data_IF_733733936526
#
_entry.id   IF_733733936526
#
_cell.length_a   1.000
_cell.length_b   1.000
_cell.length_c   1.000
_cell.angle_alpha   90.00
_cell.angle_beta   90.00
_cell.angle_gamma   90.00
#
_symmetry.space_group_name_H-M   'P 1'
#
loop_
_entity.id
_entity.type
_entity.pdbx_description
1 polymer ?
#
# COMPACT_ATOMS: atom_id res chain seq x y z
N UNK A 1 4.96 -15.16 7.38
CA UNK A 1 4.72 -15.29 8.76
C UNK A 1 2.80 -14.95 8.16
N UNK A 2 2.06 -15.82 8.45
CA UNK A 2 0.22 -15.71 8.67
C UNK A 2 0.05 -15.69 9.95
N UNK A 3 -0.32 -14.49 10.21
CA UNK A 3 -0.94 -13.99 11.92
C UNK A 3 -2.66 -14.11 11.50
N UNK A 4 -2.72 -15.32 10.53
CA UNK A 4 -4.48 -15.22 11.17
C UNK A 4 -4.91 -15.86 12.04
N UNK A 5 -4.29 -17.22 12.22
CA UNK A 5 -4.55 -17.88 13.39
C UNK A 5 -4.10 -17.43 14.77
N UNK A 6 -3.73 -16.20 15.12
CA UNK A 6 -3.42 -15.45 16.53
C UNK A 6 -4.47 -15.35 16.78
N UNK A 7 -5.35 -15.81 17.63
CA UNK A 7 -6.55 -15.59 18.34
C UNK A 7 -6.54 -13.96 19.16
N UNK A 8 -5.28 -13.62 19.67
CA UNK A 8 -5.16 -12.84 20.51
C UNK A 8 -4.69 -11.36 19.73
N UNK A 9 -5.31 -10.35 19.93
CA UNK A 9 -4.92 -9.42 19.23
C UNK A 9 -3.86 -8.29 19.75
N UNK A 10 -3.26 -8.47 20.93
CA UNK A 10 -2.36 -7.98 20.99
C UNK A 10 -0.96 -8.26 20.52
N UNK A 11 -0.94 -9.59 20.73
CA UNK A 11 0.39 -10.78 20.17
C UNK A 11 0.38 -10.40 18.44
N UNK A 12 -0.87 -10.63 17.50
CA UNK A 12 -1.16 -10.33 16.54
C UNK A 12 -0.46 -8.99 15.90
N UNK A 13 -0.80 -8.14 16.65
CA UNK A 13 -0.43 -6.49 16.73
C UNK A 13 1.20 -6.64 16.42
N UNK A 14 1.62 -6.99 17.93
CA UNK A 14 3.11 -7.17 18.15
C UNK A 14 3.71 -7.49 16.57
N UNK A 15 3.19 -8.99 16.54
CA UNK A 15 3.86 -9.56 15.51
C UNK A 15 3.76 -8.70 14.02
N UNK A 16 2.56 -8.10 13.53
CA UNK A 16 2.36 -6.99 12.51
C UNK A 16 3.58 -5.81 12.65
N UNK A 17 3.70 -5.50 14.20
CA UNK A 17 4.92 -4.13 13.47
C UNK A 17 6.00 -4.69 13.79
N UNK A 18 6.50 -5.76 14.22
CA UNK A 18 7.38 -6.54 13.44
C UNK A 18 7.96 -6.21 12.83
N UNK A 19 7.09 -7.04 11.59
CA UNK A 19 7.12 -7.48 10.41
C UNK A 19 7.47 -6.40 9.82
N UNK A 20 6.52 -4.86 9.82
CA UNK A 20 6.78 -3.62 9.07
C UNK A 20 8.07 -2.70 9.54
N UNK A 21 8.47 -2.97 11.00
CA UNK A 21 9.76 -2.59 11.28
C UNK A 21 10.68 -2.90 10.45
N UNK A 22 11.04 -4.31 10.43
CA UNK A 22 11.85 -5.02 9.78
C UNK A 22 11.97 -4.82 8.40
N UNK A 23 10.72 -4.62 7.63
CA UNK A 23 10.67 -4.36 6.04
C UNK A 23 11.65 -3.59 5.43
N UNK A 24 12.31 -3.60 4.43
CA UNK A 24 13.08 -2.70 4.04
C UNK A 24 12.55 -1.15 3.99
N UNK A 25 13.12 -0.23 3.71
CA UNK A 25 12.67 1.07 2.91
C UNK A 25 12.11 0.83 1.92
N UNK A 26 11.13 1.29 1.27
CA UNK A 26 10.93 1.76 -0.32
C UNK A 26 11.76 2.47 -1.06
N UNK A 27 12.37 1.64 -2.13
CA UNK A 27 13.37 2.13 -2.92
C UNK A 27 12.36 3.68 -3.90
N UNK A 28 13.24 4.87 -3.60
CA UNK A 28 13.00 6.24 -3.75
C UNK A 28 12.58 5.85 -5.02
N UNK A 29 11.31 7.00 -5.19
CA UNK A 29 11.08 6.94 -6.94
C UNK A 29 12.22 7.20 -7.64
N UNK A 30 12.08 6.53 -9.30
CA UNK A 30 13.03 7.20 -10.21
C UNK A 30 12.74 8.57 -10.51
N UNK A 31 14.47 9.14 -10.40
CA UNK A 31 14.03 10.74 -10.47
C UNK A 31 13.48 11.23 -11.93
N UNK A 32 13.21 10.51 -12.81
CA UNK A 32 13.05 10.98 -14.27
C UNK A 32 11.55 10.77 -14.71
N UNK A 33 10.85 10.30 -13.57
CA UNK A 33 9.57 9.64 -13.44
C UNK A 33 9.04 10.91 -12.89
N UNK A 34 7.84 11.48 -13.70
CA UNK A 34 6.93 13.02 -13.11
C UNK A 34 5.84 11.93 -12.34
N UNK A 35 5.66 12.86 -11.00
CA UNK A 35 4.76 12.61 -10.04
C UNK A 35 3.34 12.51 -10.66
N UNK A 36 3.17 10.70 -10.67
CA UNK A 36 1.27 10.75 -11.69
C UNK A 36 1.16 10.12 -12.58
N UNK A 37 3.11 10.21 -13.39
CA UNK A 37 3.10 9.16 -15.09
C UNK A 37 2.58 8.12 -14.54
N UNK A 38 2.97 7.18 -13.22
CA UNK A 38 2.53 5.92 -13.32
C UNK A 38 1.52 5.91 -12.55
N UNK A 39 0.10 6.88 -12.02
CA UNK A 39 -1.08 6.51 -11.65
C UNK A 39 -1.83 5.73 -12.87
N UNK A 40 -2.39 4.71 -12.38
CA UNK A 40 -2.41 3.93 -13.10
C UNK A 40 -4.18 4.13 -13.44
N UNK A 41 -4.39 4.61 -14.95
CA UNK A 41 -5.46 5.08 -15.51
C UNK A 41 -6.48 4.34 -15.11
N UNK A 42 -7.44 4.40 -14.82
CA UNK A 42 -9.28 3.91 -14.57
C UNK A 42 -9.73 3.87 -16.05
N UNK A 43 -9.76 2.18 -16.65
CA UNK A 43 -10.28 2.07 -18.15
C UNK A 43 -11.51 2.06 -17.70
N UNK A 44 -12.81 2.08 -16.65
CA UNK A 44 -13.78 2.63 -16.95
C UNK A 44 -14.18 3.64 -15.94
N UNK A 45 -14.32 5.03 -16.13
CA UNK A 45 -14.84 5.87 -14.89
C UNK A 45 -16.25 5.75 -14.60
N UNK A 46 -16.80 5.88 -13.79
CA UNK A 46 -18.48 6.18 -13.54
C UNK A 46 -18.78 7.30 -14.17
N UNK A 47 -20.34 7.65 -14.60
CA UNK A 47 -20.56 8.66 -15.21
C UNK A 47 -20.98 9.55 -14.05
N UNK A 48 -20.42 10.74 -14.13
CA UNK A 48 -20.31 11.76 -13.55
C UNK A 48 -18.89 11.99 -12.84
N UNK A 49 -18.26 11.03 -12.57
CA UNK A 49 -16.71 11.29 -11.93
C UNK A 49 -16.17 12.20 -13.01
N UNK A 50 -16.20 12.77 -13.94
CA UNK A 50 -15.55 13.59 -15.08
C UNK A 50 -16.06 14.88 -14.87
N UNK A 51 -15.29 15.83 -13.60
CA UNK A 51 -15.70 17.27 -13.53
C UNK A 51 -15.19 17.97 -15.22
N UNK A 52 -16.08 18.14 -15.67
CA UNK A 52 -16.26 18.67 -16.85
C UNK A 52 -17.06 20.14 -16.29
#
# INVERSE_FOLDING_TARGET
>A
MNTKKVTDKAERKKLKRAKRKAAPAKAKRASDVARGSQKRKVKKMAKGQRKR
#
